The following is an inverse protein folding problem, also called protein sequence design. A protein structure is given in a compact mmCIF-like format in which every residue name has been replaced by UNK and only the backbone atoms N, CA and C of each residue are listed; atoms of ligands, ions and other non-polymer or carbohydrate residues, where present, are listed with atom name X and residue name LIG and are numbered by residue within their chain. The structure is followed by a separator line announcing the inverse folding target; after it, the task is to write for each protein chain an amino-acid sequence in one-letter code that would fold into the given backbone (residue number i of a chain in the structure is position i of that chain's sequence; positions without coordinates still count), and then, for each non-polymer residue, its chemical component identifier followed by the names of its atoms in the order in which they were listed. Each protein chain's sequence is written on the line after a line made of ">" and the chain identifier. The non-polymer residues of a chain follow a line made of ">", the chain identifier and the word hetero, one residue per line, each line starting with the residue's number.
data_IF_179126605221
#
_entry.id   IF_179126605221
#
_cell.length_a   1.000
_cell.length_b   1.000
_cell.length_c   1.000
_cell.angle_alpha   90.00
_cell.angle_beta   90.00
_cell.angle_gamma   90.00
#
_symmetry.space_group_name_H-M   'P 1'
#
loop_
_entity.id
_entity.type
_entity.pdbx_description
1 polymer ?
#
# COMPACT_ATOMS: atom_id res chain seq x y z
N UNK A 1 -10.52 7.20 -1.27
CA UNK A 1 -11.31 7.03 0.15
C UNK A 1 -11.79 6.32 0.35
N UNK A 2 -13.58 6.41 0.28
CA UNK A 2 -14.20 5.34 0.60
C UNK A 2 -14.10 4.21 0.10
N UNK A 3 -13.78 3.75 -0.94
CA UNK A 3 -13.49 2.50 -1.83
C UNK A 3 -12.68 1.80 -1.16
N UNK A 4 -11.47 2.30 -0.35
CA UNK A 4 -10.14 1.70 0.38
C UNK A 4 -11.26 1.06 1.63
N UNK A 5 -11.60 1.80 2.03
CA UNK A 5 -12.44 1.25 3.57
C UNK A 5 -13.37 0.70 3.47
N UNK A 6 -14.05 0.33 2.22
CA UNK A 6 -14.93 -0.87 1.88
C UNK A 6 -14.14 -2.25 2.13
N UNK A 7 -13.35 -2.24 1.21
CA UNK A 7 -12.30 -3.53 1.30
C UNK A 7 -11.42 -3.59 2.08
N UNK A 8 -10.80 -2.66 2.84
CA UNK A 8 -9.86 -2.81 3.90
C UNK A 8 -10.99 -3.79 4.96
N UNK A 9 -12.50 -3.42 5.09
CA UNK A 9 -13.03 -4.00 5.85
C UNK A 9 -13.79 -5.58 6.06
N UNK A 10 -13.71 -5.93 4.57
CA UNK A 10 -13.56 -7.02 4.24
C UNK A 10 -12.80 -8.38 4.84
N UNK A 11 -13.51 -8.97 5.48
CA UNK A 11 -12.85 -10.35 6.23
C UNK A 11 -11.57 -10.80 5.33
N UNK A 12 -11.51 -11.11 4.44
CA UNK A 12 -10.10 -11.40 3.52
C UNK A 12 -10.50 -10.86 1.91
N UNK A 13 -9.82 -10.13 1.91
CA UNK A 13 -9.68 -9.37 0.76
C UNK A 13 -8.44 -9.67 -0.22
N UNK A 14 -9.01 -10.41 -1.97
CA UNK A 14 -7.86 -10.51 -2.36
C UNK A 14 -7.24 -9.74 -2.88
N UNK A 15 -5.69 -10.15 -3.15
CA UNK A 15 -4.59 -9.09 -3.48
C UNK A 15 -5.34 -8.54 -4.60
N UNK A 16 -5.92 -8.69 -5.67
CA UNK A 16 -6.44 -7.95 -6.99
C UNK A 16 -6.97 -6.85 -6.34
N UNK A 17 -7.90 -6.77 -5.47
CA UNK A 17 -8.78 -5.92 -4.66
C UNK A 17 -7.82 -4.64 -4.19
N UNK A 18 -6.90 -5.69 -3.52
CA UNK A 18 -5.83 -4.22 -2.56
C UNK A 18 -5.24 -3.84 -3.92
N UNK A 19 -4.76 -4.43 -4.91
CA UNK A 19 -3.71 -3.18 -6.13
C UNK A 19 -4.50 -2.79 -6.47
N UNK A 20 -5.96 -3.21 -6.69
CA UNK A 20 -6.78 -1.80 -7.67
C UNK A 20 -7.39 -0.84 -6.78
N UNK A 21 -7.50 -0.93 -5.05
CA UNK A 21 -7.24 0.08 -3.85
C UNK A 21 -5.69 0.84 -3.96
N UNK A 22 -4.52 0.55 -4.11
CA UNK A 22 -3.09 0.93 -4.31
C UNK A 22 -3.30 1.42 -5.33
N UNK A 23 -3.27 0.97 -6.40
CA UNK A 23 -3.26 2.08 -7.88
C UNK A 23 -4.17 3.62 -7.88
N UNK A 24 -5.32 3.36 -7.11
CA UNK A 24 -6.39 4.46 -7.21
C UNK A 24 -5.99 5.21 -6.84
N UNK A 25 -4.70 5.39 -5.67
CA UNK A 25 -3.74 6.86 -4.91
C UNK A 25 -3.45 7.35 -5.89
N UNK A 26 -3.31 7.00 -7.41
CA UNK A 26 -2.77 8.08 -8.25
C UNK A 26 -3.89 8.99 -8.21
N UNK A 27 -4.95 8.93 -8.55
CA UNK A 27 -5.86 10.11 -8.56
C UNK A 27 -5.24 11.06 -7.61
N UNK A 28 -5.12 11.37 -6.08
CA UNK A 28 -4.18 12.33 -5.66
C UNK A 28 -2.92 12.45 -6.02
N UNK A 29 -2.35 12.44 -7.06
CA UNK A 29 -1.48 12.98 -6.92
C UNK A 29 0.44 12.03 -6.42
N UNK A 30 -0.35 10.82 -5.78
CA UNK A 30 0.37 10.34 -4.83
C UNK A 30 0.98 9.36 -5.47
N UNK A 31 2.44 8.70 -4.79
CA UNK A 31 2.87 8.42 -5.67
C UNK A 31 2.95 6.36 -5.09
N UNK A 32 2.64 5.15 -5.82
CA UNK A 32 2.13 3.92 -5.13
C UNK A 32 3.79 3.07 -5.85
N UNK A 33 4.18 2.39 -5.33
CA UNK A 33 5.32 1.61 -5.35
C UNK A 33 5.14 0.51 -4.77
N UNK A 34 5.73 -0.83 -5.00
CA UNK A 34 5.44 -2.19 -4.65
C UNK A 34 6.93 -2.41 -5.64
N UNK A 35 7.34 -2.87 -4.45
CA UNK A 35 8.99 -3.35 -4.49
C UNK A 35 9.12 -5.32 -4.38
N UNK A 36 9.76 -5.48 -5.32
CA UNK A 36 10.07 -7.08 -5.22
C UNK A 36 11.78 -7.05 -4.95
N UNK A 37 12.26 -7.27 -3.92
CA UNK A 37 13.40 -7.45 -3.32
C UNK A 37 13.97 -9.26 -3.40
N UNK A 38 14.43 -9.97 -4.63
CA UNK A 38 14.88 -11.00 -4.71
C UNK A 38 16.03 -12.00 -4.35
N UNK A 39 16.87 -10.53 -3.54
CA UNK A 39 18.07 -11.03 -2.64
C UNK A 39 17.69 -10.96 -1.11
N UNK A 40 16.42 -10.47 -0.52
CA UNK A 40 16.06 -10.81 0.87
C UNK A 40 15.22 -11.78 1.02
N UNK A 41 15.73 -12.53 1.73
CA UNK A 41 15.00 -13.98 2.15
C UNK A 41 13.97 -13.54 3.60
N UNK A 42 14.69 -12.03 4.21
CA UNK A 42 12.89 -11.95 5.35
C UNK A 42 12.56 -10.40 4.70
N UNK A 43 11.69 -10.73 4.83
CA UNK A 43 10.80 -9.02 3.96
C UNK A 43 11.06 -8.76 3.09
N UNK A 44 10.59 -9.66 1.88
CA UNK A 44 11.07 -9.41 0.33
C UNK A 44 10.21 -8.55 -0.29
N UNK A 45 9.53 -8.35 0.10
CA UNK A 45 8.15 -7.49 -0.15
C UNK A 45 8.85 -5.56 0.26
N UNK A 46 8.81 -4.85 -0.40
CA UNK A 46 8.57 -3.29 -0.08
C UNK A 46 7.50 -2.76 -0.58
N UNK A 47 6.79 -2.15 0.03
CA UNK A 47 5.37 -1.19 -0.28
C UNK A 47 5.52 0.06 0.49
N UNK A 48 4.99 1.09 -0.78
CA UNK A 48 5.34 2.89 0.47
C UNK A 48 4.55 3.05 -0.93
N UNK A 49 3.69 4.74 -0.03
CA UNK A 49 3.44 5.54 -0.68
C UNK A 49 4.02 7.19 -0.18
N UNK A 50 4.39 7.79 -1.11
CA UNK A 50 4.85 8.99 -0.99
C UNK A 50 4.13 9.98 -1.62
N UNK A 51 4.66 11.19 -0.90
CA UNK A 51 3.17 12.73 -0.94
C UNK A 51 4.13 13.84 -1.57
N UNK A 52 4.28 13.58 -2.97
CA UNK A 52 5.20 14.45 -3.36
C UNK A 52 4.58 15.87 -3.69
N UNK A 53 3.50 16.11 -3.33
CA UNK A 53 2.45 17.34 -2.95
C UNK A 53 2.23 18.16 -1.78
N UNK A 54 2.45 16.90 -0.94
CA UNK A 54 2.62 17.80 0.76
C UNK A 54 3.97 17.23 1.23
N UNK A 55 4.51 18.43 1.11
CA UNK A 55 6.33 18.48 0.95
C UNK A 55 6.66 17.67 2.89
N UNK A 56 5.89 17.78 3.96
CA UNK A 56 6.01 17.44 4.52
C UNK A 56 5.36 16.11 5.58
N UNK A 57 4.25 15.36 4.56
CA UNK A 57 3.85 14.10 5.34
C UNK A 57 5.13 13.21 4.84
N UNK A 58 5.59 11.86 5.80
CA UNK A 58 6.45 11.02 5.72
C UNK A 58 5.32 10.27 4.73
N UNK A 59 6.78 9.61 3.75
CA UNK A 59 6.39 8.42 3.54
C UNK A 59 5.37 6.95 4.44
N UNK A 60 4.43 6.40 4.07
CA UNK A 60 4.02 5.42 4.19
C UNK A 60 4.71 4.30 3.76
N UNK A 61 5.15 3.53 4.47
CA UNK A 61 5.99 2.23 4.05
C UNK A 61 5.52 0.98 5.38
N UNK A 62 5.77 -0.30 4.10
CA UNK A 62 5.97 -1.56 5.25
C UNK A 62 6.86 -2.66 4.23
N UNK A 63 7.73 -3.23 5.03
CA UNK A 63 8.77 -4.13 4.54
C UNK A 63 7.91 -5.82 5.22
N UNK A 64 7.40 -6.70 4.58
CA UNK A 64 6.41 -7.84 4.33
C UNK A 64 7.45 -9.54 4.14
N UNK A 65 6.93 -10.32 4.70
CA UNK A 65 7.29 -11.59 4.07
C UNK A 65 5.76 -11.90 2.87
N UNK A 66 5.04 -11.28 2.65
CA UNK A 66 3.79 -11.08 1.94
C UNK A 66 3.55 -10.11 1.20
N UNK A 67 2.86 -10.07 0.39
CA UNK A 67 2.77 -8.79 -0.63
C UNK A 67 1.51 -8.36 0.08
N UNK A 68 0.08 -9.55 -0.12
CA UNK A 68 -0.53 -8.93 0.50
C UNK A 68 -0.72 -7.94 1.86
N UNK A 69 0.23 -8.55 2.93
CA UNK A 69 0.27 -7.91 4.05
C UNK A 69 0.73 -6.88 4.16
N UNK A 70 2.11 -6.50 3.27
CA UNK A 70 2.42 -5.16 3.46
C UNK A 70 1.49 -4.29 2.40
N UNK A 71 0.33 -4.42 1.21
CA UNK A 71 -0.25 -3.40 0.79
C UNK A 71 -1.84 -3.04 1.88
N UNK A 72 -1.98 -4.30 2.90
CA UNK A 72 -3.28 -3.88 3.45
C UNK A 72 -2.34 -2.69 4.84
N UNK A 73 -1.38 -3.27 4.70
CA UNK A 73 -0.51 -1.95 6.30
C UNK A 73 -0.49 -0.38 5.69
N UNK A 74 -0.10 -0.41 4.16
CA UNK A 74 0.07 0.45 3.46
C UNK A 74 -1.23 1.66 3.45
N UNK A 75 -2.61 0.76 2.85
CA UNK A 75 -3.56 1.02 2.65
C UNK A 75 -4.38 1.47 3.81
N UNK A 76 -4.19 0.69 5.09
CA UNK A 76 -4.58 0.98 6.40
C UNK A 76 -4.00 2.41 6.68
N UNK A 77 -3.15 2.82 6.52
CA UNK A 77 -2.13 4.15 7.12
C UNK A 77 -2.94 5.29 6.11
N UNK A 78 -2.73 5.05 4.93
CA UNK A 78 -3.43 5.77 4.30
C UNK A 78 -4.86 6.08 3.85
N UNK A 79 -5.85 5.41 4.51
CA UNK A 79 -6.85 5.38 4.66
C UNK A 79 -7.33 6.03 5.86
N UNK A 80 -6.59 6.37 6.98
CA UNK A 80 -6.78 6.56 8.13
C UNK A 80 -5.70 8.05 8.34
#
# INVERSE_FOLDING_TARGET
>A
MKHINEILKKENPSVEELINCFESIKENGDIAVIKFDGERVENPYTVFISFPIIKQKEIIRADENDLKSALIKVLMRYAG
#
